data_IF_404348101567
#
_entry.id   IF_404348101567
#
_cell.length_a   1.000
_cell.length_b   1.000
_cell.length_c   1.000
_cell.angle_alpha   90.00
_cell.angle_beta   90.00
_cell.angle_gamma   90.00
#
_symmetry.space_group_name_H-M   'P 1'
#
loop_
_entity.id
_entity.type
_entity.pdbx_description
1 polymer ?
#
# COMPACT_ATOMS: atom_id res chain seq x y z
N UNK A 1 14.98 -14.08 52.26
CA UNK A 1 16.24 -13.26 52.09
C UNK A 1 16.92 -13.50 51.15
N UNK A 2 17.62 -14.09 50.17
CA UNK A 2 18.54 -14.07 49.24
C UNK A 2 18.84 -12.97 48.59
N UNK A 3 19.66 -12.31 48.81
CA UNK A 3 20.52 -11.39 47.68
C UNK A 3 20.58 -11.81 45.97
N UNK A 4 20.30 -11.24 45.39
CA UNK A 4 20.87 -11.34 44.21
C UNK A 4 22.16 -10.91 43.68
N UNK A 5 22.86 -12.32 43.79
CA UNK A 5 24.23 -12.19 43.07
C UNK A 5 24.44 -12.20 41.67
N UNK A 6 24.08 -11.33 41.38
CA UNK A 6 24.46 -11.02 39.94
C UNK A 6 25.89 -11.26 39.20
N UNK A 7 25.76 -12.40 38.61
CA UNK A 7 27.18 -12.91 38.10
C UNK A 7 27.61 -12.09 37.27
N UNK A 8 29.07 -11.79 37.65
CA UNK A 8 29.90 -11.26 36.89
C UNK A 8 29.74 -11.47 35.63
N UNK A 9 29.79 -12.56 35.71
CA UNK A 9 29.98 -13.75 33.87
C UNK A 9 28.77 -13.19 33.36
N UNK A 10 27.77 -12.62 33.72
CA UNK A 10 26.15 -12.13 32.40
C UNK A 10 26.96 -11.00 32.24
N UNK A 11 27.33 -10.43 32.45
CA UNK A 11 27.96 -8.91 32.18
C UNK A 11 29.44 -9.11 31.27
N UNK A 12 30.23 -10.03 31.14
CA UNK A 12 31.55 -10.17 30.63
C UNK A 12 30.75 -10.54 28.96
N UNK A 13 30.06 -11.52 29.25
CA UNK A 13 29.40 -12.60 27.90
C UNK A 13 28.93 -11.31 26.91
N UNK A 14 27.89 -10.15 27.36
CA UNK A 14 27.14 -9.71 26.90
C UNK A 14 28.58 -7.96 26.37
N UNK A 15 29.30 -8.08 26.30
CA UNK A 15 30.42 -7.18 25.89
C UNK A 15 31.25 -7.81 24.78
N UNK A 16 31.52 -9.42 25.14
CA UNK A 16 32.19 -9.34 23.80
C UNK A 16 31.44 -9.69 22.68
N UNK A 17 29.97 -9.65 23.02
CA UNK A 17 28.97 -10.14 21.72
C UNK A 17 28.35 -8.81 21.26
N UNK A 18 28.82 -7.40 21.94
CA UNK A 18 28.54 -6.38 21.14
C UNK A 18 30.15 -6.37 20.27
N UNK A 19 31.06 -6.20 21.12
CA UNK A 19 32.19 -6.06 19.54
C UNK A 19 32.51 -6.64 19.01
N UNK A 20 31.80 -7.96 18.52
CA UNK A 20 32.10 -8.73 17.18
C UNK A 20 30.89 -8.86 16.03
N UNK A 21 29.89 -7.53 16.62
CA UNK A 21 28.64 -7.80 15.70
C UNK A 21 28.71 -6.92 14.47
N UNK A 22 28.94 -8.04 13.53
CA UNK A 22 29.11 -7.22 12.13
C UNK A 22 27.96 -6.13 11.53
N UNK A 23 28.16 -4.84 11.10
CA UNK A 23 27.81 -4.01 11.06
C UNK A 23 26.15 -4.22 9.98
N UNK A 24 25.12 -4.08 10.25
CA UNK A 24 23.76 -5.05 9.70
C UNK A 24 23.51 -3.60 8.57
N UNK A 25 23.22 -4.40 7.26
CA UNK A 25 23.13 -3.83 6.06
C UNK A 25 21.35 -3.46 6.38
N UNK A 26 20.80 -1.96 5.90
CA UNK A 26 20.09 -1.31 6.32
C UNK A 26 19.88 -1.20 4.82
N UNK A 27 18.05 -1.42 4.16
CA UNK A 27 17.88 -1.32 3.05
C UNK A 27 16.58 -0.38 3.87
N UNK A 28 16.24 0.79 3.18
CA UNK A 28 15.02 1.81 3.92
C UNK A 28 14.18 2.10 2.62
N UNK A 29 13.26 1.01 2.46
CA UNK A 29 12.46 1.70 1.21
C UNK A 29 11.38 2.64 1.94
N UNK A 30 11.34 3.47 0.68
CA UNK A 30 10.36 4.94 1.30
C UNK A 30 9.68 4.83 0.03
N UNK A 31 7.63 4.59 0.12
CA UNK A 31 7.00 4.83 -1.03
C UNK A 31 6.92 6.32 -1.02
N UNK A 32 7.25 6.86 -2.59
CA UNK A 32 6.71 8.50 -2.77
C UNK A 32 5.37 8.72 -3.24
N UNK A 33 4.37 9.00 -3.05
CA UNK A 33 3.45 9.32 -3.76
C UNK A 33 2.53 10.44 -3.79
N UNK A 34 2.57 11.59 -4.76
CA UNK A 34 1.81 12.65 -4.69
C UNK A 34 2.24 14.17 -3.60
N UNK A 35 3.57 13.69 -3.14
CA UNK A 35 4.08 14.93 -2.64
C UNK A 35 4.96 15.42 -2.54
N UNK A 36 5.21 15.84 -3.70
CA UNK A 36 6.69 16.57 -4.46
C UNK A 36 7.18 17.51 -3.40
N UNK A 37 6.58 18.37 -2.85
CA UNK A 37 7.14 19.75 -2.01
C UNK A 37 7.66 18.90 -0.72
N UNK A 38 7.79 17.53 -0.02
CA UNK A 38 8.39 16.93 0.99
C UNK A 38 9.93 16.23 0.83
N UNK A 39 9.63 15.49 -0.28
CA UNK A 39 10.89 14.91 -0.91
C UNK A 39 12.31 15.72 -1.33
N UNK A 40 12.35 17.02 -1.21
CA UNK A 40 13.31 18.24 -0.93
C UNK A 40 13.89 18.47 0.57
N UNK A 41 12.47 18.05 1.23
CA UNK A 41 13.15 18.28 2.73
C UNK A 41 13.89 17.18 4.22
N UNK A 42 12.89 15.98 2.95
CA UNK A 42 13.28 14.78 3.76
C UNK A 42 14.68 13.58 3.32
N UNK A 43 14.89 14.04 2.36
CA UNK A 43 16.00 13.49 1.32
C UNK A 43 17.24 13.80 2.16
N UNK A 44 17.51 15.14 2.65
CA UNK A 44 18.88 15.57 3.68
C UNK A 44 18.48 15.39 4.99
N UNK A 45 17.59 15.46 5.11
CA UNK A 45 17.54 14.73 6.87
C UNK A 45 17.61 13.46 7.07
N UNK A 46 17.31 12.63 5.57
CA UNK A 46 17.55 10.82 5.77
C UNK A 46 19.30 11.01 5.81
N UNK A 47 19.40 11.57 4.76
CA UNK A 47 20.92 11.59 4.42
C UNK A 47 21.95 12.00 5.44
N UNK A 48 21.90 12.80 6.64
CA UNK A 48 22.21 13.35 7.77
C UNK A 48 22.34 12.01 8.87
N UNK A 49 20.73 11.36 8.80
CA UNK A 49 20.63 10.28 9.74
C UNK A 49 21.41 9.05 9.11
N UNK A 50 21.59 8.79 7.97
CA UNK A 50 22.21 7.20 7.67
C UNK A 50 23.76 7.94 8.01
N UNK A 51 24.43 8.79 7.56
CA UNK A 51 25.94 9.66 7.66
C UNK A 51 26.26 9.44 8.84
N UNK A 52 25.23 10.37 9.91
CA UNK A 52 25.58 10.16 11.63
C UNK A 52 25.79 8.27 12.07
N UNK A 53 25.09 7.74 11.30
CA UNK A 53 24.57 6.02 11.63
C UNK A 53 25.81 5.56 11.39
N UNK A 54 26.21 5.96 10.04
CA UNK A 54 27.20 5.12 9.08
C UNK A 54 28.72 5.72 10.47
N UNK A 55 28.80 6.84 10.55
CA UNK A 55 30.12 7.17 11.28
C UNK A 55 30.14 6.58 12.99
N UNK A 56 28.77 6.24 13.33
CA UNK A 56 29.03 5.83 14.65
C UNK A 56 29.36 3.99 14.30
N UNK A 57 29.32 3.48 13.39
CA UNK A 57 29.70 1.87 12.92
C UNK A 57 28.25 1.04 13.38
N UNK A 58 27.08 1.83 12.98
CA UNK A 58 26.01 0.97 13.83
C UNK A 58 26.05 0.28 12.42
N UNK A 59 25.83 0.49 11.15
CA UNK A 59 24.84 0.25 10.15
C UNK A 59 26.21 0.43 9.17
N UNK A 60 26.14 -0.69 8.01
CA UNK A 60 27.78 -0.98 7.48
C UNK A 60 27.14 0.30 5.84
N UNK A 61 28.63 0.58 5.63
CA UNK A 61 28.68 1.39 4.32
C UNK A 61 27.98 0.78 2.99
N UNK A 62 27.50 -0.57 3.28
CA UNK A 62 26.33 -1.02 1.87
C UNK A 62 25.10 -0.70 2.21
N UNK A 63 24.98 0.05 3.32
CA UNK A 63 22.94 0.34 3.29
C UNK A 63 22.39 1.40 2.24
N UNK A 64 21.60 0.63 1.80
CA UNK A 64 20.75 1.80 0.61
C UNK A 64 19.28 2.60 0.89
N UNK A 65 19.22 3.35 0.79
CA UNK A 65 17.87 4.18 0.52
C UNK A 65 17.28 3.66 -1.32
N UNK A 66 16.03 3.08 -0.48
CA UNK A 66 15.04 2.92 -2.03
C UNK A 66 13.98 3.61 -2.46
N UNK A 67 13.92 4.63 -2.85
CA UNK A 67 12.75 5.70 -3.10
C UNK A 67 11.76 4.77 -4.36
N UNK A 68 10.72 4.21 -4.14
CA UNK A 68 9.76 3.41 -4.67
C UNK A 68 8.53 4.90 -5.41
N UNK A 69 8.59 5.06 -6.61
CA UNK A 69 7.75 5.92 -7.19
C UNK A 69 6.01 4.91 -7.29
N UNK A 70 5.10 5.12 -6.14
CA UNK A 70 3.66 4.28 -6.44
C UNK A 70 2.70 4.91 -7.87
N UNK A 71 3.09 5.14 -9.08
CA UNK A 71 2.20 5.68 -9.76
C UNK A 71 2.22 7.62 -9.65
N UNK A 72 3.25 8.53 -9.44
CA UNK A 72 2.96 9.66 -9.30
C UNK A 72 2.66 10.53 -10.19
N UNK A 73 1.67 11.11 -10.12
CA UNK A 73 1.45 12.09 -11.70
C UNK A 73 2.29 13.76 -12.08
N UNK A 74 3.21 13.26 -10.80
CA UNK A 74 3.87 14.94 -10.50
C UNK A 74 5.53 14.74 -10.58
N UNK A 75 6.09 15.71 -10.94
CA UNK A 75 7.24 15.62 -11.39
C UNK A 75 8.54 14.56 -9.88
N UNK A 76 7.90 14.16 -9.71
CA UNK A 76 8.70 13.55 -8.07
C UNK A 76 9.56 12.49 -9.22
N UNK A 77 9.53 12.08 -10.30
CA UNK A 77 10.38 11.32 -11.20
C UNK A 77 11.65 11.79 -11.68
N UNK A 78 11.65 13.41 -11.72
CA UNK A 78 12.60 14.57 -11.90
C UNK A 78 13.24 14.47 -11.11
N UNK A 79 12.98 14.42 -9.84
CA UNK A 79 13.84 14.88 -8.35
C UNK A 79 14.39 13.25 -8.32
N UNK A 80 13.68 12.58 -8.18
CA UNK A 80 14.42 11.02 -7.59
C UNK A 80 15.37 10.87 -8.74
N UNK A 81 15.67 11.28 -10.27
CA UNK A 81 16.47 10.76 -10.99
C UNK A 81 17.94 12.15 -10.72
N UNK A 82 17.48 13.24 -10.18
CA UNK A 82 18.69 14.20 -9.96
C UNK A 82 19.27 13.71 -8.69
N UNK A 83 18.41 13.44 -7.83
CA UNK A 83 18.97 12.68 -6.62
C UNK A 83 20.07 11.13 -6.90
N UNK A 84 19.76 10.12 -8.08
CA UNK A 84 20.61 9.50 -8.16
C UNK A 84 21.70 9.75 -9.17
N UNK A 85 21.50 10.78 -9.82
CA UNK A 85 22.68 11.18 -10.49
C UNK A 85 23.83 11.46 -9.62
N UNK A 86 23.24 12.25 -8.62
CA UNK A 86 24.25 13.24 -7.40
C UNK A 86 25.01 11.97 -6.67
N UNK A 87 24.13 11.21 -5.66
CA UNK A 87 24.28 10.21 -4.86
C UNK A 87 24.11 8.51 -5.36
N UNK A 88 24.77 8.29 -6.34
CA UNK A 88 24.21 6.87 -7.34
C UNK A 88 24.51 5.74 -6.20
N UNK A 89 25.55 5.85 -5.46
CA UNK A 89 25.66 4.88 -4.24
C UNK A 89 24.72 4.73 -3.33
N UNK A 90 23.84 5.62 -2.70
CA UNK A 90 23.10 5.53 -1.76
C UNK A 90 21.77 5.73 -2.34
N UNK A 91 20.98 5.88 -3.10
CA UNK A 91 20.00 6.37 -3.29
C UNK A 91 19.54 5.74 -4.43
N UNK A 92 18.68 4.57 -4.26
CA UNK A 92 17.99 4.24 -6.08
C UNK A 92 16.40 4.49 -6.00
N UNK A 93 16.34 4.82 -7.01
CA UNK A 93 14.88 5.02 -7.86
C UNK A 93 13.87 3.88 -8.70
N UNK A 94 12.80 3.31 -7.71
CA UNK A 94 11.98 3.01 -8.72
C UNK A 94 10.32 3.02 -8.95
N UNK A 95 10.10 2.76 -10.23
CA UNK A 95 8.78 3.59 -10.62
C UNK A 95 7.66 2.00 -11.13
N UNK A 96 6.60 2.37 -10.23
CA UNK A 96 5.61 1.26 -9.98
C UNK A 96 4.81 1.81 -11.65
N UNK A 97 4.49 0.58 -12.41
CA UNK A 97 3.48 1.08 -13.65
C UNK A 97 2.39 1.62 -13.65
N UNK A 98 1.96 1.77 -12.66
CA UNK A 98 0.18 1.60 -12.14
C UNK A 98 -0.07 2.01 -10.88
N UNK A 99 -0.37 2.53 -10.02
CA UNK A 99 -1.06 2.63 -8.99
C UNK A 99 -2.30 1.89 -8.66
N UNK A 100 -1.73 0.79 -8.63
CA UNK A 100 -3.38 -0.34 -8.63
C UNK A 100 -2.64 -1.17 -7.07
N UNK A 101 -3.48 -0.28 -6.05
CA UNK A 101 -3.53 -0.42 -4.54
C UNK A 101 -2.45 -1.62 -3.86
N UNK A 102 -1.38 -1.60 -3.50
CA UNK A 102 -0.29 -2.42 -2.91
C UNK A 102 -0.81 -3.76 -2.29
N UNK A 103 -2.33 -3.15 -1.41
CA UNK A 103 -3.96 -3.73 -0.61
C UNK A 103 -4.11 -5.41 -1.48
N UNK A 104 -4.27 -4.94 -2.88
CA UNK A 104 -4.81 -5.93 -3.70
C UNK A 104 -3.67 -6.72 -4.05
N UNK A 105 -2.80 -6.48 -4.82
CA UNK A 105 -1.68 -7.75 -4.70
C UNK A 105 -1.30 -8.10 -3.81
N UNK A 106 -1.22 -7.91 -2.04
CA UNK A 106 -1.42 -8.56 -1.07
C UNK A 106 -2.53 -9.66 -0.73
N UNK A 107 -3.55 -8.86 -0.54
CA UNK A 107 -5.00 -9.69 -0.76
C UNK A 107 -4.78 -11.02 -2.11
N UNK A 108 -4.13 -11.12 -3.17
CA UNK A 108 -3.79 -11.57 -4.38
C UNK A 108 -3.29 -12.92 -3.94
N UNK A 109 -1.81 -12.43 -3.06
CA UNK A 109 -0.12 -12.92 -2.98
C UNK A 109 -0.82 -14.37 -1.74
N UNK A 110 -2.13 -13.63 -1.16
CA UNK A 110 -2.66 -13.83 0.43
C UNK A 110 -3.27 -15.66 -0.07
N UNK A 111 -3.96 -15.02 -0.74
CA UNK A 111 -5.35 -15.96 -1.63
C UNK A 111 -4.73 -17.14 -2.24
N UNK A 112 -3.72 -16.90 -2.93
CA UNK A 112 -3.03 -18.02 -3.90
C UNK A 112 -2.28 -18.57 -2.53
N UNK A 113 -1.47 -17.99 -1.83
CA UNK A 113 -0.78 -18.50 -0.63
C UNK A 113 -1.50 -19.95 0.03
N UNK A 114 -2.62 -19.20 0.37
CA UNK A 114 -3.63 -20.07 1.13
C UNK A 114 -4.43 -20.91 0.27
N UNK A 115 -4.40 -21.37 -1.19
CA UNK A 115 -5.07 -21.68 -2.31
C UNK A 115 -3.67 -22.73 -2.06
N UNK A 116 -2.08 -22.80 -1.95
CA UNK A 116 -1.53 -23.60 -2.71
C UNK A 116 -1.01 -24.26 -0.66
N UNK A 117 -1.71 -24.02 0.13
CA UNK A 117 -1.22 -24.44 1.45
C UNK A 117 -2.48 -25.35 1.91
N UNK A 118 -2.84 -25.55 0.94
CA UNK A 118 -4.38 -27.11 1.88
C UNK A 118 -4.82 -26.53 2.41
N UNK A 119 -4.81 -25.25 3.63
CA UNK A 119 -5.41 -24.86 4.82
C UNK A 119 -6.44 -23.85 3.95
N UNK A 120 -7.24 -24.14 3.29
CA UNK A 120 -8.36 -23.59 2.29
C UNK A 120 -9.57 -23.17 3.77
N UNK A 121 -9.59 -22.40 4.24
CA UNK A 121 -10.61 -21.55 5.21
C UNK A 121 -11.27 -22.43 5.03
N UNK A 122 -12.16 -23.54 5.40
CA UNK A 122 -13.28 -24.32 5.40
C UNK A 122 -14.79 -23.96 5.25
N UNK A 123 -15.21 -23.48 4.11
CA UNK A 123 -17.05 -22.54 4.06
C UNK A 123 -16.49 -21.59 3.70
N UNK A 124 -15.52 -21.13 3.07
CA UNK A 124 -15.46 -19.87 2.30
C UNK A 124 -15.68 -19.46 1.23
N UNK A 125 -16.32 -20.82 0.25
CA UNK A 125 -16.75 -20.82 -1.03
C UNK A 125 -18.07 -20.56 -0.59
N UNK A 126 -18.77 -21.62 0.42
CA UNK A 126 -20.00 -21.49 0.96
C UNK A 126 -20.43 -20.20 1.25
N UNK A 127 -20.09 -18.95 1.94
CA UNK A 127 -20.18 -17.73 1.81
C UNK A 127 -19.83 -16.87 0.82
N UNK A 128 -19.18 -16.74 -0.42
CA UNK A 128 -18.75 -16.30 -1.14
C UNK A 128 -20.40 -16.65 -2.30
N UNK A 129 -21.22 -18.07 -2.44
CA UNK A 129 -21.91 -18.68 -2.82
C UNK A 129 -22.93 -17.90 -2.66
N UNK A 130 -23.28 -17.66 -1.10
CA UNK A 130 -24.46 -17.31 -0.41
C UNK A 130 -24.77 -15.36 -0.91
N UNK A 131 -23.78 -14.72 -0.76
CA UNK A 131 -23.36 -13.44 -0.96
C UNK A 131 -23.90 -13.10 -2.25
N UNK A 132 -23.51 -14.11 -3.48
CA UNK A 132 -23.78 -13.94 -4.70
C UNK A 132 -25.09 -13.93 -5.11
N UNK A 133 -25.55 -14.84 -4.42
CA UNK A 133 -26.80 -15.61 -4.12
C UNK A 133 -27.87 -14.20 -4.03
N UNK A 134 -27.41 -13.69 -2.72
CA UNK A 134 -27.94 -12.63 -2.16
C UNK A 134 -27.68 -11.19 -3.74
N UNK A 135 -26.69 -10.78 -3.55
CA UNK A 135 -26.59 -9.88 -4.41
C UNK A 135 -27.45 -9.64 -5.64
N UNK A 136 -27.33 -11.14 -6.09
CA UNK A 136 -27.99 -10.95 -7.86
C UNK A 136 -29.29 -11.07 -7.26
N UNK A 137 -30.12 -11.47 -5.74
CA UNK A 137 -31.65 -10.90 -5.55
C UNK A 137 -32.17 -9.82 -5.18
N UNK A 138 -31.03 -8.77 -4.36
CA UNK A 138 -31.21 -7.39 -4.13
C UNK A 138 -31.33 -6.99 -5.64
N UNK A 139 -30.19 -6.79 -6.70
CA UNK A 139 -30.56 -6.22 -8.07
C UNK A 139 -31.53 -6.46 -8.54
N UNK A 140 -31.97 -7.61 -8.81
CA UNK A 140 -33.01 -8.36 -9.13
C UNK A 140 -34.29 -7.69 -8.80
N UNK A 141 -34.28 -7.33 -7.26
CA UNK A 141 -35.15 -6.50 -6.97
C UNK A 141 -35.38 -5.21 -6.94
N UNK A 142 -34.21 -4.52 -6.87
CA UNK A 142 -33.88 -3.07 -7.56
C UNK A 142 -34.49 -2.83 -8.90
N UNK A 143 -34.45 -3.85 -9.54
CA UNK A 143 -34.69 -3.93 -11.72
C UNK A 143 -35.84 -3.52 -11.28
N UNK A 144 -36.71 -4.79 -10.61
CA UNK A 144 -38.17 -4.38 -10.37
C UNK A 144 -38.52 -3.45 -10.06
N UNK A 145 -38.55 -2.21 -9.12
CA UNK A 145 -38.26 -1.18 -8.29
C UNK A 145 -38.74 0.09 -9.55
N UNK A 146 -36.88 -0.34 -9.87
CA UNK A 146 -36.69 0.71 -10.96
C UNK A 146 -37.90 0.71 -11.82
N UNK A 147 -38.05 -0.33 -12.51
CA UNK A 147 -39.53 -0.65 -13.59
C UNK A 147 -40.90 0.23 -13.16
N UNK A 148 -41.30 -0.15 -11.73
CA UNK A 148 -42.19 0.62 -11.23
C UNK A 148 -42.27 2.21 -11.53
N UNK A 149 -41.27 2.84 -10.62
CA UNK A 149 -40.50 3.68 -10.60
C UNK A 149 -40.87 4.27 -12.05
N UNK A 150 -40.48 4.16 -12.72
CA UNK A 150 -40.16 4.83 -14.26
C UNK A 150 -41.38 4.55 -14.81
N UNK A 151 -42.96 3.57 -14.73
CA UNK A 151 -43.92 3.69 -15.21
C UNK A 151 -44.97 4.74 -14.29
N UNK A 152 -44.90 5.08 -12.98
CA UNK A 152 -44.92 6.07 -12.53
C UNK A 152 -44.49 7.36 -12.38
N UNK A 153 -43.30 7.65 -13.12
CA UNK A 153 -42.73 8.83 -13.75
C UNK A 153 -43.27 9.37 -14.86
N UNK A 154 -43.68 8.18 -16.18
CA UNK A 154 -44.40 8.65 -16.78
C UNK A 154 -45.44 8.96 -16.55
N UNK A 155 -46.50 7.96 -15.89
CA UNK A 155 -47.75 8.64 -15.45
C UNK A 155 -47.81 10.49 -15.08
N UNK A 156 -46.44 10.47 -14.18
CA UNK A 156 -46.65 11.74 -13.35
C UNK A 156 -46.63 12.54 -14.26
N UNK A 157 -45.71 12.59 -15.68
CA UNK A 157 -44.74 13.69 -16.47
C UNK A 157 -46.60 14.84 -17.38
N UNK A 158 -47.67 13.47 -17.23
CA UNK A 158 -48.59 14.81 -17.82
C UNK A 158 -47.99 15.47 -19.50
N UNK A 159 -47.32 14.78 -20.24
CA UNK A 159 -47.36 15.12 -21.14
C UNK A 159 -48.36 15.02 -22.25
N UNK A 160 -49.61 15.45 -22.79
CA UNK A 160 -50.59 15.55 -23.84
C UNK A 160 -50.16 14.73 -24.96
N UNK A 161 -50.39 13.77 -25.25
CA UNK A 161 -49.76 12.70 -26.34
C UNK A 161 -50.46 12.92 -27.82
N UNK A 162 -51.32 13.83 -27.79
CA UNK A 162 -51.83 14.30 -29.33
C UNK A 162 -52.09 16.01 -29.08
N UNK A 163 -51.45 16.68 -29.31
CA UNK A 163 -52.36 18.11 -29.82
C UNK A 163 -52.57 17.70 -31.25
N UNK A 164 -54.04 18.09 -31.26
CA UNK A 164 -54.98 18.14 -32.02
C UNK A 164 -55.30 19.34 -32.71
N UNK A 165 -54.55 19.34 -33.64
CA UNK A 165 -54.81 20.54 -34.51
C UNK A 165 -56.19 20.91 -35.27
N UNK A 166 -56.91 21.33 -35.35
CA UNK A 166 -57.76 20.97 -35.84
C UNK A 166 -57.83 22.08 -36.98
N UNK A 167 -57.67 21.80 -38.04
CA UNK A 167 -57.40 22.56 -39.18
C UNK A 167 -59.27 22.22 -40.03
N UNK A 168 -59.91 23.46 -39.75
CA UNK A 168 -60.87 24.17 -40.58
C UNK A 168 -61.83 25.20 -39.67
#
# INVERSE_FOLDING_TARGET
MRGLELSEGDMTDRRTNEENRQQPTIFLVIPCYNEVAQLPITAPVLLDKITAMKSKHLISDDSHILLVDDGSEDGIRQYIRRLNDTDSSLFHGVKLAHNRGHQNALLAIYVIVSWASNNVVSGWGSIMCSLWLIGGLLMLSMGIIGEYIGKIYLAAKHRPRYVIEAEI
#
